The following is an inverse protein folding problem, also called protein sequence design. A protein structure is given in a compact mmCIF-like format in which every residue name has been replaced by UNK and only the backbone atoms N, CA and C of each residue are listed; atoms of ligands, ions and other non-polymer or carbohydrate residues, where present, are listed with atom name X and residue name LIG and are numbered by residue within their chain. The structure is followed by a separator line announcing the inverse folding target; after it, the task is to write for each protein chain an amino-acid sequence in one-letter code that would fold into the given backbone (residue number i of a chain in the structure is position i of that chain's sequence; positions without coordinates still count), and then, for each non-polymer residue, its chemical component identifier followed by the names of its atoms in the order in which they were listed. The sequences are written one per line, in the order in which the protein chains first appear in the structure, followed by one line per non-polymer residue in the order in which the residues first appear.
data_IF_036522735772
#
_entry.id   IF_036522735772
#
_cell.length_a   1.000
_cell.length_b   1.000
_cell.length_c   1.000
_cell.angle_alpha   90.00
_cell.angle_beta   90.00
_cell.angle_gamma   90.00
#
_symmetry.space_group_name_H-M   'P 1'
#
loop_
_entity.id
_entity.type
_entity.pdbx_description
1 polymer ?
#
# COMPACT_ATOMS: atom_id res chain seq x y z
N UNK A 1 -39.90 -32.91 30.72
CA UNK A 1 -38.49 -31.95 31.22
C UNK A 1 -37.74 -30.96 30.81
N UNK A 2 -39.03 -29.79 30.34
CA UNK A 2 -38.25 -29.14 29.65
C UNK A 2 -37.21 -27.84 30.19
N UNK A 3 -35.68 -27.68 29.47
CA UNK A 3 -35.18 -26.11 29.85
C UNK A 3 -35.52 -25.37 28.71
N UNK A 4 -36.21 -24.72 29.41
CA UNK A 4 -36.60 -22.71 28.53
C UNK A 4 -35.49 -22.46 29.53
N UNK A 5 -34.55 -22.23 28.45
CA UNK A 5 -33.65 -20.96 28.30
C UNK A 5 -33.40 -19.87 28.70
N UNK A 6 -33.46 -18.68 29.39
CA UNK A 6 -33.62 -16.99 29.27
C UNK A 6 -33.17 -16.71 27.73
N UNK A 7 -34.32 -16.28 26.96
CA UNK A 7 -33.65 -15.60 25.72
C UNK A 7 -33.34 -14.00 26.33
N UNK A 8 -31.80 -13.60 26.61
CA UNK A 8 -31.41 -12.67 26.73
C UNK A 8 -32.25 -11.43 25.35
N UNK A 9 -32.92 -10.69 26.04
CA UNK A 9 -32.96 -9.17 25.46
C UNK A 9 -31.57 -8.51 24.98
N UNK A 10 -31.79 -8.36 23.89
CA UNK A 10 -30.24 -7.09 23.14
C UNK A 10 -31.01 -6.41 23.48
N UNK A 11 -30.74 -5.56 24.55
CA UNK A 11 -31.34 -4.70 24.96
C UNK A 11 -30.32 -3.45 24.29
N UNK A 12 -30.75 -2.91 23.26
CA UNK A 12 -29.80 -2.14 21.92
C UNK A 12 -29.58 -0.80 22.49
N UNK A 13 -28.50 -0.85 23.85
CA UNK A 13 -27.85 0.18 24.11
C UNK A 13 -27.69 0.65 23.39
N UNK A 14 -28.65 2.25 23.04
CA UNK A 14 -28.25 3.44 22.30
C UNK A 14 -26.94 3.89 22.82
N UNK A 15 -25.74 3.78 22.70
CA UNK A 15 -24.31 4.13 23.50
C UNK A 15 -24.77 5.92 22.43
N UNK A 16 -25.13 6.45 23.82
CA UNK A 16 -25.04 8.14 23.88
C UNK A 16 -23.71 7.99 23.63
N UNK A 17 -23.97 8.54 22.38
CA UNK A 17 -22.20 9.91 22.09
C UNK A 17 -22.18 10.73 22.91
N UNK A 18 -21.33 10.03 24.54
CA UNK A 18 -21.38 10.79 24.72
C UNK A 18 -19.86 12.30 24.72
N UNK A 19 -20.53 12.85 24.24
CA UNK A 19 -19.77 14.25 23.92
C UNK A 19 -18.37 14.25 24.47
N UNK A 20 -17.27 14.60 23.52
CA UNK A 20 -15.89 14.74 24.58
C UNK A 20 -15.73 15.90 25.34
N UNK A 21 -15.32 15.69 26.34
CA UNK A 21 -14.97 16.50 27.88
C UNK A 21 -14.27 17.49 27.08
N UNK A 22 -13.05 17.32 26.04
CA UNK A 22 -12.41 18.36 25.51
C UNK A 22 -13.34 19.43 24.77
N UNK A 23 -14.12 19.03 24.27
CA UNK A 23 -15.34 20.25 23.01
C UNK A 23 -16.18 20.33 23.88
N UNK A 24 -16.70 19.41 25.27
CA UNK A 24 -18.02 20.46 25.92
C UNK A 24 -17.12 21.47 27.00
N UNK A 25 -16.31 20.96 27.48
CA UNK A 25 -15.71 21.57 29.03
C UNK A 25 -16.27 21.27 30.18
N UNK A 26 -16.59 19.66 30.24
CA UNK A 26 -17.03 19.25 31.49
C UNK A 26 -16.70 17.87 31.65
N UNK A 27 -16.74 17.62 32.79
CA UNK A 27 -15.88 16.09 33.21
C UNK A 27 -14.77 16.11 32.99
N UNK A 28 -14.56 14.52 32.56
CA UNK A 28 -13.20 14.06 32.63
C UNK A 28 -12.91 13.63 31.44
N UNK A 29 -11.47 14.13 31.07
CA UNK A 29 -10.92 13.75 29.90
C UNK A 29 -8.92 13.14 30.19
N UNK A 30 -9.02 12.01 30.44
CA UNK A 30 -7.77 10.97 30.36
C UNK A 30 -7.26 9.99 29.18
N UNK A 31 -5.92 10.10 29.01
CA UNK A 31 -5.41 9.29 27.94
C UNK A 31 -3.82 8.83 28.85
N UNK A 32 -3.09 7.95 28.06
CA UNK A 32 -1.46 7.57 28.38
C UNK A 32 -0.96 8.71 26.96
N UNK A 33 0.15 9.13 28.23
CA UNK A 33 0.85 10.07 27.58
C UNK A 33 2.51 9.95 28.32
N UNK A 34 3.59 9.89 26.50
CA UNK A 34 4.71 9.82 27.01
C UNK A 34 5.17 11.31 27.60
N UNK A 35 5.90 11.19 28.87
CA UNK A 35 6.45 12.06 29.54
C UNK A 35 8.14 12.32 29.30
N UNK A 36 8.31 13.28 28.68
CA UNK A 36 9.47 13.70 28.76
C UNK A 36 10.58 14.06 30.22
N UNK A 37 11.21 13.02 30.68
CA UNK A 37 12.24 13.12 31.70
C UNK A 37 12.84 14.26 31.80
N UNK A 38 13.03 15.20 32.80
CA UNK A 38 13.66 15.96 32.94
C UNK A 38 15.17 15.80 32.82
N UNK A 39 15.66 17.18 31.77
CA UNK A 39 17.20 17.03 31.87
C UNK A 39 18.20 16.80 32.86
N UNK A 40 17.62 17.27 33.93
CA UNK A 40 18.26 17.19 35.20
C UNK A 40 18.61 15.33 35.67
N UNK A 41 18.26 14.62 34.89
CA UNK A 41 18.03 13.68 35.91
C UNK A 41 19.12 12.23 34.56
N UNK A 42 20.40 13.23 35.79
CA UNK A 42 22.08 12.58 34.73
C UNK A 42 21.63 11.02 34.56
N UNK A 43 21.01 10.55 34.13
CA UNK A 43 20.78 8.87 34.13
C UNK A 43 20.05 8.52 32.64
N UNK A 44 21.18 8.28 31.77
CA UNK A 44 20.66 8.60 30.00
C UNK A 44 20.15 6.97 30.04
N UNK A 45 19.29 6.63 29.97
CA UNK A 45 18.38 5.31 29.20
C UNK A 45 17.62 5.59 28.50
N UNK A 46 16.40 6.48 29.18
CA UNK A 46 14.84 5.98 28.51
C UNK A 46 14.39 7.67 28.45
N UNK A 47 14.66 8.09 27.35
CA UNK A 47 14.09 9.49 27.63
C UNK A 47 12.90 9.99 27.77
N UNK A 48 11.87 9.19 28.05
CA UNK A 48 10.34 9.36 28.15
C UNK A 48 10.28 8.40 29.17
N UNK A 49 9.00 8.40 29.71
CA UNK A 49 7.95 7.66 30.49
C UNK A 49 6.75 7.72 30.64
N UNK A 50 6.27 6.86 30.22
CA UNK A 50 4.16 6.86 30.36
C UNK A 50 3.81 7.20 31.61
N UNK A 51 2.75 8.15 31.21
CA UNK A 51 1.88 8.34 32.24
C UNK A 51 0.12 8.64 32.00
N UNK A 52 -0.79 8.43 32.67
CA UNK A 52 -1.97 8.55 32.55
C UNK A 52 -2.61 10.10 33.07
N UNK A 53 -2.65 10.83 32.48
CA UNK A 53 -2.88 12.01 32.32
C UNK A 53 -4.63 12.53 32.48
N UNK A 54 -4.79 13.29 33.63
CA UNK A 54 -6.22 13.48 33.45
C UNK A 54 -6.67 14.95 33.87
N UNK A 55 -7.28 16.02 33.00
CA UNK A 55 -7.74 16.96 32.91
C UNK A 55 -9.53 16.82 33.77
N UNK A 56 -9.51 17.39 34.74
CA UNK A 56 -10.86 17.42 35.15
C UNK A 56 -11.23 18.86 35.18
N UNK A 57 -11.90 19.18 34.29
CA UNK A 57 -12.84 20.34 34.18
C UNK A 57 -13.78 20.71 35.45
N UNK A 58 -14.55 19.88 36.30
CA UNK A 58 -15.58 20.54 37.06
C UNK A 58 -14.59 20.91 38.30
N UNK A 59 -13.69 19.64 38.66
CA UNK A 59 -12.28 20.10 39.52
C UNK A 59 -12.16 21.22 39.18
N UNK A 60 -11.39 21.69 38.03
CA UNK A 60 -10.53 22.99 37.47
C UNK A 60 -9.22 22.12 37.67
N UNK A 61 -8.78 21.08 37.68
CA UNK A 61 -7.19 20.32 37.84
C UNK A 61 -7.05 19.53 36.72
N UNK A 62 -5.55 19.60 36.93
CA UNK A 62 -4.74 18.24 35.83
C UNK A 62 -3.98 17.80 36.96
N UNK A 63 -4.03 16.13 36.67
CA UNK A 63 -2.94 15.60 37.74
C UNK A 63 -2.37 14.34 36.23
N UNK A 64 -1.53 13.24 36.89
CA UNK A 64 -1.00 12.18 36.10
C UNK A 64 -0.73 10.96 37.27
N UNK A 65 -0.88 10.03 36.82
CA UNK A 65 -0.51 8.76 37.71
C UNK A 65 -0.13 8.08 36.48
N UNK A 66 0.64 6.81 38.05
CA UNK A 66 1.22 6.00 37.44
C UNK A 66 0.40 4.21 36.86
N UNK A 67 -0.99 4.25 36.58
CA UNK A 67 -1.90 3.45 36.11
C UNK A 67 -3.25 3.93 36.51
N UNK A 68 -4.07 3.83 35.82
CA UNK A 68 -5.70 3.98 35.60
C UNK A 68 -6.51 4.13 37.24
N UNK A 69 -5.75 3.25 38.08
CA UNK A 69 -6.74 2.49 38.97
C UNK A 69 -6.29 3.13 40.27
N UNK A 70 -4.81 3.74 39.89
CA UNK A 70 -4.14 3.79 41.68
C UNK A 70 -4.54 5.39 41.69
N UNK A 71 -4.74 5.25 43.10
CA UNK A 71 -5.42 5.85 43.81
C UNK A 71 -3.96 7.05 44.53
N UNK A 72 -2.90 6.94 44.09
CA UNK A 72 -1.46 7.52 44.10
C UNK A 72 -1.42 8.42 42.81
N UNK A 73 -1.69 9.41 43.02
CA UNK A 73 -1.69 10.48 41.93
C UNK A 73 -0.39 11.94 41.89
N UNK A 74 0.40 12.37 41.25
CA UNK A 74 0.80 13.67 41.23
C UNK A 74 0.14 14.24 42.08
N UNK A 75 0.83 15.44 42.97
CA UNK A 75 -0.43 16.85 43.18
C UNK A 75 -0.42 17.58 42.04
N UNK A 76 -2.05 17.77 42.17
CA UNK A 76 -3.13 18.66 41.14
C UNK A 76 -2.66 19.80 40.92
N UNK A 77 -2.19 20.08 40.12
CA UNK A 77 -2.13 21.40 39.16
C UNK A 77 -3.66 22.45 38.84
N UNK A 78 -3.45 23.33 39.63
CA UNK A 78 -4.78 24.14 39.56
C UNK A 78 -4.67 25.08 38.42
N UNK A 79 -6.35 24.67 37.10
CA UNK A 79 -5.95 25.62 36.22
C UNK A 79 -5.31 26.79 35.95
N UNK A 80 -5.04 27.81 37.46
CA UNK A 80 -4.83 28.90 37.53
C UNK A 80 -3.31 29.10 37.24
N UNK A 81 -2.68 27.79 37.47
CA UNK A 81 -1.27 27.52 38.06
C UNK A 81 -0.59 27.28 36.17
N UNK A 82 -1.80 26.87 34.95
CA UNK A 82 -1.53 26.89 33.93
C UNK A 82 -0.92 27.83 33.21
N UNK A 83 0.18 27.91 32.58
CA UNK A 83 0.82 29.45 31.63
C UNK A 83 0.06 29.39 30.28
N UNK A 84 -0.06 28.07 29.50
CA UNK A 84 -0.36 27.74 28.39
C UNK A 84 0.16 26.48 27.44
N UNK A 85 -0.45 25.84 26.83
CA UNK A 85 0.42 24.97 26.08
C UNK A 85 0.49 25.02 24.48
N UNK A 86 1.68 24.82 24.20
CA UNK A 86 2.21 24.95 22.83
C UNK A 86 2.33 23.44 22.27
N UNK A 87 1.92 23.02 20.76
CA UNK A 87 2.10 22.46 20.35
C UNK A 87 4.07 22.22 19.77
N UNK A 88 4.43 21.20 19.84
CA UNK A 88 6.48 21.24 19.66
C UNK A 88 6.12 20.73 17.83
N UNK A 89 6.86 21.49 17.50
CA UNK A 89 7.32 21.49 15.71
C UNK A 89 7.27 20.27 15.80
N UNK A 90 6.88 19.59 14.30
CA UNK A 90 7.19 18.67 13.91
C UNK A 90 8.13 17.78 13.63
N UNK A 91 8.76 16.04 14.34
CA UNK A 91 10.39 15.88 14.26
C UNK A 91 10.71 16.15 13.03
N UNK A 92 11.94 17.15 12.74
CA UNK A 92 12.25 17.45 11.20
C UNK A 92 13.18 15.81 11.38
N UNK A 93 12.22 15.20 9.69
CA UNK A 93 12.72 13.64 9.52
C UNK A 93 13.69 13.32 9.89
N UNK A 94 13.65 12.67 10.75
CA UNK A 94 15.60 12.08 11.18
C UNK A 94 16.00 10.83 10.29
N UNK A 95 17.21 11.30 10.38
CA UNK A 95 18.12 10.29 9.54
C UNK A 95 17.14 9.19 9.41
N UNK A 96 17.01 8.29 8.35
CA UNK A 96 16.98 6.93 7.61
C UNK A 96 17.26 6.05 8.90
N UNK A 97 16.11 5.64 9.81
CA UNK A 97 15.88 4.53 10.70
C UNK A 97 15.23 4.18 12.18
N UNK A 98 14.77 5.60 12.61
CA UNK A 98 14.27 5.67 14.16
C UNK A 98 12.82 5.74 13.92
N UNK A 99 11.50 5.03 13.79
CA UNK A 99 10.70 4.93 13.64
C UNK A 99 9.26 5.33 14.26
N UNK A 100 9.78 6.18 15.32
CA UNK A 100 9.01 6.45 16.51
C UNK A 100 8.59 8.31 16.07
N UNK A 101 7.78 8.20 15.62
CA UNK A 101 6.82 9.36 15.33
C UNK A 101 6.14 9.99 16.09
N UNK A 102 6.35 10.54 17.53
CA UNK A 102 6.15 11.17 18.70
C UNK A 102 5.95 12.44 18.05
N UNK A 103 4.40 12.53 18.04
CA UNK A 103 3.92 13.89 18.12
C UNK A 103 3.88 14.64 19.38
N UNK A 104 3.74 15.55 19.46
CA UNK A 104 4.30 16.10 21.17
C UNK A 104 3.97 17.53 21.52
N UNK A 105 3.69 18.02 22.88
CA UNK A 105 3.38 19.90 22.38
C UNK A 105 3.68 19.93 24.28
N UNK A 106 4.41 21.07 24.78
CA UNK A 106 4.72 21.26 26.09
C UNK A 106 3.81 22.06 26.97
N UNK A 107 3.41 21.30 27.95
CA UNK A 107 2.17 22.09 28.83
C UNK A 107 3.08 22.61 29.98
N UNK A 108 3.22 24.42 29.47
CA UNK A 108 3.60 25.59 31.06
C UNK A 108 2.71 25.49 31.92
N UNK A 109 3.65 25.29 33.14
CA UNK A 109 2.70 25.60 34.15
C UNK A 109 3.86 26.75 35.34
N UNK A 110 3.35 27.23 36.17
CA UNK A 110 4.29 28.08 37.01
C UNK A 110 5.25 27.67 38.06
N UNK A 111 5.23 26.24 37.88
CA UNK A 111 6.68 25.61 38.90
C UNK A 111 7.15 25.41 37.86
N UNK A 112 6.76 24.48 36.86
CA UNK A 112 7.91 23.77 35.38
C UNK A 112 7.05 23.78 33.87
N UNK A 113 7.84 23.45 32.93
CA UNK A 113 7.49 22.83 31.86
C UNK A 113 7.31 20.98 31.47
N UNK A 114 5.98 20.70 31.18
CA UNK A 114 5.96 19.32 30.69
C UNK A 114 5.73 18.85 29.41
N UNK A 115 7.25 18.23 28.60
CA UNK A 115 7.37 17.98 27.20
C UNK A 115 5.97 16.91 27.17
N UNK A 116 5.31 16.56 27.31
CA UNK A 116 4.09 15.34 26.62
C UNK A 116 4.22 14.96 25.16
N UNK A 117 4.16 13.51 24.97
CA UNK A 117 3.95 13.25 23.56
C UNK A 117 2.82 12.09 23.35
N UNK A 118 2.26 11.85 22.18
CA UNK A 118 0.87 11.48 22.24
C UNK A 118 1.19 10.62 20.59
N UNK A 119 0.18 9.76 20.09
CA UNK A 119 0.42 8.74 18.80
C UNK A 119 0.15 9.49 17.53
N UNK A 120 -0.34 10.33 17.85
CA UNK A 120 -0.77 11.24 17.11
C UNK A 120 -1.01 12.54 16.74
N UNK A 121 -0.56 13.35 15.89
CA UNK A 121 -0.90 15.28 15.58
C UNK A 121 -2.10 15.19 15.95
N UNK A 122 -3.23 15.08 15.77
CA UNK A 122 -4.49 15.14 16.01
C UNK A 122 -4.87 14.99 17.42
N UNK A 123 -4.16 14.10 17.94
CA UNK A 123 -4.72 14.28 19.32
C UNK A 123 -3.55 15.33 20.58
N UNK A 124 -2.13 15.47 19.74
CA UNK A 124 -1.64 16.29 20.51
C UNK A 124 -2.19 18.03 20.52
N UNK A 125 -2.72 18.27 19.56
CA UNK A 125 -3.54 18.77 18.98
C UNK A 125 -4.60 19.71 19.76
N UNK A 126 -5.09 18.57 20.07
CA UNK A 126 -6.74 18.21 21.16
C UNK A 126 -6.35 18.65 22.37
N UNK A 127 -5.25 17.85 22.89
CA UNK A 127 -4.67 18.09 24.27
C UNK A 127 -3.88 19.55 24.51
N UNK A 128 -3.16 20.00 23.41
CA UNK A 128 -2.98 21.16 23.88
C UNK A 128 -3.96 22.88 23.85
N UNK A 129 -4.77 22.39 23.11
CA UNK A 129 -6.20 23.41 23.14
C UNK A 129 -7.11 22.63 24.13
N UNK A 130 -7.22 21.65 24.67
CA UNK A 130 -8.04 21.61 26.24
C UNK A 130 -7.51 21.98 26.81
N UNK A 131 -5.96 22.33 27.05
CA UNK A 131 -5.10 22.77 28.07
C UNK A 131 -5.07 24.61 28.11
N UNK A 132 -5.30 25.16 26.86
CA UNK A 132 -5.59 26.45 26.53
C UNK A 132 -6.98 26.41 27.38
N UNK A 133 -7.72 25.76 26.99
CA UNK A 133 -9.07 26.29 27.67
C UNK A 133 -8.64 26.32 29.09
N UNK A 134 -8.68 25.00 29.17
CA UNK A 134 -8.19 24.83 31.05
C UNK A 134 -7.10 26.47 31.40
N UNK A 135 -6.53 26.50 31.48
CA UNK A 135 -6.02 28.25 30.90
C UNK A 135 -7.16 28.94 31.59
N UNK A 136 -7.45 29.52 30.21
CA UNK A 136 -8.83 30.52 30.74
C UNK A 136 -9.37 30.08 31.35
N UNK A 137 -10.07 28.93 31.77
CA UNK A 137 -11.05 28.93 32.69
C UNK A 137 -10.64 29.09 34.44
N UNK A 138 -9.40 29.30 34.28
CA UNK A 138 -8.34 29.01 35.41
C UNK A 138 -8.60 31.09 35.85
N UNK A 139 -8.15 31.84 34.59
CA UNK A 139 -8.33 33.32 34.38
C UNK A 139 -9.34 33.68 35.00
N UNK A 140 -10.90 33.43 34.05
CA UNK A 140 -11.83 33.98 34.41
C UNK A 140 -12.15 33.77 35.73
N UNK A 141 -12.07 33.07 36.70
CA UNK A 141 -12.26 32.63 37.82
C UNK A 141 -11.44 33.60 38.60
N UNK A 142 -10.36 34.12 38.63
CA UNK A 142 -9.35 35.08 39.49
C UNK A 142 -9.81 36.78 38.97
N UNK A 143 -10.89 36.80 38.02
CA UNK A 143 -10.85 38.11 37.64
C UNK A 143 -12.77 38.32 38.17
N UNK A 144 -13.28 37.35 38.25
CA UNK A 144 -14.57 37.79 39.11
C UNK A 144 -14.52 37.79 40.19
N UNK A 145 -13.27 36.94 40.91
CA UNK A 145 -12.92 37.71 42.66
C UNK A 145 -12.40 38.67 42.24
N UNK A 146 -11.84 39.69 41.68
CA UNK A 146 -11.28 40.72 41.70
C UNK A 146 -12.58 41.93 41.72
N UNK A 147 -13.08 42.12 40.56
CA UNK A 147 -14.07 42.69 40.41
C UNK A 147 -15.57 42.70 41.88
N UNK A 148 -15.72 41.56 42.44
CA UNK A 148 -16.50 41.87 43.64
C UNK A 148 -15.15 42.42 45.19
N UNK A 149 -13.90 42.87 44.60
CA UNK A 149 -13.26 43.59 45.48
C UNK A 149 -13.62 45.10 45.09
N UNK A 150 -13.43 45.22 43.36
CA UNK A 150 -13.53 46.71 43.31
C UNK A 150 -14.45 47.57 43.27
N UNK A 151 -16.06 47.17 43.40
CA UNK A 151 -17.08 47.53 43.46
C UNK A 151 -17.47 48.74 44.84
N UNK A 152 -16.62 48.38 46.03
CA UNK A 152 -16.84 49.15 46.97
C UNK A 152 -16.30 50.40 47.20
N UNK A 153 -15.26 51.09 46.01
CA UNK A 153 -14.69 52.05 46.65
C UNK A 153 -15.36 53.33 45.55
N UNK A 154 -16.15 53.71 45.69
CA UNK A 154 -16.81 55.52 44.86
C UNK A 154 -15.75 56.87 45.47
N UNK A 155 -14.75 57.44 44.65
CA UNK A 155 -13.96 58.29 45.16
C UNK A 155 -14.44 59.50 43.57
N UNK A 156 -14.91 60.70 43.76
CA UNK A 156 -15.04 61.87 43.36
C UNK A 156 -13.80 62.67 42.52
N UNK A 157 -13.60 62.93 40.97
CA UNK A 157 -12.83 63.20 40.85
C UNK A 157 -12.64 65.50 40.83
N UNK A 158 -11.69 65.63 40.58
CA UNK A 158 -10.92 67.35 40.53
C UNK A 158 -11.04 67.87 39.84
N UNK A 159 -11.29 69.15 39.20
CA UNK A 159 -11.40 69.53 38.27
C UNK A 159 -10.24 69.77 37.06
N UNK A 160 -8.83 70.14 38.05
CA UNK A 160 -7.34 69.87 37.66
C UNK A 160 -7.15 68.49 36.60
N UNK A 161 -8.31 67.57 36.63
CA UNK A 161 -7.72 66.04 35.88
C UNK A 161 -8.27 66.25 34.70
N UNK A 162 -9.19 67.17 34.12
CA UNK A 162 -9.63 66.93 32.72
C UNK A 162 -8.70 67.18 31.66
N UNK A 163 -7.72 68.49 31.87
CA UNK A 163 -6.86 68.63 30.70
C UNK A 163 -5.79 67.38 30.75
N UNK A 164 -5.47 66.80 31.66
CA UNK A 164 -4.39 65.54 31.53
C UNK A 164 -5.29 64.55 31.18
N UNK A 165 -6.59 64.06 31.27
CA UNK A 165 -7.39 63.21 30.58
C UNK A 165 -7.91 63.83 29.19
N UNK A 166 -7.75 64.98 28.69
CA UNK A 166 -7.83 65.09 27.01
C UNK A 166 -6.65 64.63 26.48
N UNK A 167 -5.19 64.92 27.50
CA UNK A 167 -4.15 64.34 26.40
C UNK A 167 -3.91 63.35 26.48
N UNK A 168 -4.23 62.85 27.56
CA UNK A 168 -4.10 61.32 27.86
C UNK A 168 -5.10 60.46 26.61
N UNK A 169 -5.97 61.03 26.39
CA UNK A 169 -7.00 60.56 25.65
C UNK A 169 -6.60 60.68 24.14
N UNK A 170 -5.86 61.84 23.53
CA UNK A 170 -5.13 61.73 22.25
C UNK A 170 -3.70 60.95 22.43
N UNK A 171 -3.46 60.66 23.25
CA UNK A 171 -1.98 59.87 23.19
C UNK A 171 -2.58 58.24 23.42
N UNK A 172 -3.62 57.82 23.58
CA UNK A 172 -4.39 56.40 23.58
C UNK A 172 -4.71 56.29 22.25
N UNK A 173 -5.22 57.62 21.64
CA UNK A 173 -6.06 57.11 20.15
C UNK A 173 -4.78 57.28 19.20
N UNK A 174 -3.70 57.72 19.34
CA UNK A 174 -2.28 57.42 18.54
C UNK A 174 -1.61 56.34 18.96
N UNK A 175 -1.77 55.54 19.97
CA UNK A 175 -1.21 54.38 20.07
C UNK A 175 -2.08 53.61 19.50
N UNK A 176 -3.53 53.23 20.02
CA UNK A 176 -4.41 52.62 18.99
C UNK A 176 -4.60 53.14 18.15
N UNK A 177 -4.21 53.88 16.73
CA UNK A 177 -3.34 53.75 15.69
C UNK A 177 -2.37 53.35 15.01
N UNK A 178 -1.48 53.49 15.62
CA UNK A 178 0.05 52.31 15.62
C UNK A 178 -0.20 50.91 15.76
N UNK A 179 -0.98 50.72 17.03
CA UNK A 179 -1.20 49.14 17.22
C UNK A 179 -2.19 48.49 15.68
N UNK A 180 -3.40 49.75 15.53
CA UNK A 180 -3.98 48.80 14.30
C UNK A 180 -2.95 49.01 12.78
N UNK A 181 -1.81 49.97 12.63
CA UNK A 181 -1.20 49.90 11.55
C UNK A 181 -0.71 48.43 11.29
N UNK A 182 0.39 48.49 12.61
CA UNK A 182 1.03 47.01 12.81
C UNK A 182 0.10 45.68 12.77
N UNK A 183 -1.00 45.89 12.77
CA UNK A 183 -2.08 44.89 12.75
C UNK A 183 -1.97 44.47 11.40
N UNK A 184 -2.51 45.27 10.72
CA UNK A 184 -2.55 45.79 9.30
C UNK A 184 -1.15 44.87 8.46
N UNK A 185 0.07 45.51 8.56
CA UNK A 185 1.32 44.69 8.24
C UNK A 185 1.64 43.67 8.75
N UNK A 186 1.29 42.82 9.78
CA UNK A 186 1.30 41.68 10.16
C UNK A 186 0.68 40.61 9.33
N UNK A 187 -1.06 41.25 9.07
CA UNK A 187 -1.64 40.75 7.87
C UNK A 187 -0.85 40.80 6.97
N UNK A 188 -0.67 41.74 6.20
CA UNK A 188 0.18 41.47 4.67
C UNK A 188 1.61 40.54 4.88
N UNK A 189 2.18 40.82 5.88
CA UNK A 189 3.52 39.61 5.84
C UNK A 189 2.68 38.19 5.95
N UNK A 190 1.96 37.87 6.50
CA UNK A 190 1.26 36.58 6.77
C UNK A 190 0.80 36.57 5.43
N UNK A 191 -0.25 36.76 4.40
CA UNK A 191 -0.53 36.85 3.47
C UNK A 191 0.65 36.94 2.04
N UNK A 192 1.44 37.04 2.38
CA UNK A 192 2.95 37.35 1.34
C UNK A 192 3.61 36.02 1.86
N UNK A 193 3.50 35.36 2.54
CA UNK A 193 4.23 34.14 3.26
C UNK A 193 3.03 32.77 2.65
N UNK A 194 1.77 32.85 2.84
CA UNK A 194 0.96 32.35 2.22
C UNK A 194 1.20 32.23 0.64
N UNK A 195 1.13 33.22 -0.35
CA UNK A 195 1.78 33.07 -1.32
C UNK A 195 2.78 32.62 -2.10
N UNK A 196 3.68 32.71 -1.03
CA UNK A 196 5.22 32.03 -1.11
C UNK A 196 4.91 30.55 -0.98
N UNK A 197 4.22 30.11 0.41
CA UNK A 197 3.90 28.63 0.25
C UNK A 197 3.00 27.83 -1.03
N UNK A 198 2.08 28.74 -1.70
CA UNK A 198 1.56 28.47 -3.03
C UNK A 198 2.11 28.40 -3.75
N UNK A 199 3.15 28.92 -4.19
CA UNK A 199 4.34 28.96 -5.18
C UNK A 199 5.16 28.08 -5.50
N UNK A 200 5.85 27.69 -3.55
CA UNK A 200 6.07 26.18 -3.85
C UNK A 200 5.47 24.79 -3.84
N UNK A 201 4.34 24.89 -3.57
CA UNK A 201 3.82 24.06 -3.36
C UNK A 201 3.05 23.68 -5.12
N UNK A 202 3.22 24.49 -5.42
CA UNK A 202 2.65 24.57 -7.56
C UNK A 202 4.27 23.94 -7.66
N UNK A 203 4.82 24.45 -7.70
CA UNK A 203 6.66 24.26 -8.20
C UNK A 203 6.65 22.57 -7.70
N UNK A 204 6.59 22.06 -6.58
CA UNK A 204 6.66 20.76 -6.36
C UNK A 204 5.56 19.89 -7.37
N UNK A 205 4.13 20.07 -7.28
CA UNK A 205 3.09 19.37 -8.22
C UNK A 205 3.86 19.39 -9.31
N UNK A 206 4.61 20.40 -10.27
CA UNK A 206 5.04 20.46 -11.30
C UNK A 206 5.97 19.26 -11.73
N UNK A 207 6.99 19.16 -10.65
CA UNK A 207 8.18 18.16 -10.67
C UNK A 207 7.71 16.79 -10.17
N UNK A 208 6.31 16.35 -9.60
CA UNK A 208 5.79 15.76 -9.46
C UNK A 208 4.74 14.94 -10.60
N UNK A 209 4.45 15.35 -11.50
CA UNK A 209 4.01 15.53 -12.49
C UNK A 209 5.13 15.03 -13.52
N UNK A 210 5.95 16.29 -14.14
CA UNK A 210 7.56 15.78 -14.65
C UNK A 210 8.19 14.56 -14.09
N UNK A 211 8.04 13.63 -12.94
CA UNK A 211 8.59 12.93 -12.36
C UNK A 211 7.64 11.38 -13.00
N UNK A 212 6.51 11.37 -12.94
CA UNK A 212 5.75 10.87 -13.22
C UNK A 212 5.54 10.49 -14.64
N UNK A 213 5.19 11.75 -15.46
CA UNK A 213 5.34 11.52 -17.30
C UNK A 213 6.96 10.19 -17.64
N UNK A 214 8.28 10.90 -17.02
CA UNK A 214 9.50 10.22 -16.86
C UNK A 214 9.26 8.99 -16.77
N UNK A 215 8.80 8.36 -15.68
CA UNK A 215 8.39 6.82 -15.35
C UNK A 215 7.42 6.47 -16.14
N UNK A 216 6.36 6.90 -16.47
CA UNK A 216 5.64 6.62 -17.42
C UNK A 216 6.56 6.26 -19.24
N UNK A 217 7.37 6.91 -19.48
CA UNK A 217 8.47 6.81 -20.46
C UNK A 217 9.30 6.15 -20.42
N UNK A 218 9.64 5.50 -19.48
CA UNK A 218 10.56 4.99 -18.62
C UNK A 218 9.95 3.66 -18.77
N UNK A 219 8.88 2.95 -18.42
CA UNK A 219 7.74 1.85 -18.59
C UNK A 219 7.46 1.48 -20.01
N UNK A 220 6.81 2.49 -20.55
CA UNK A 220 6.49 2.33 -22.64
C UNK A 220 8.01 1.87 -22.91
N UNK A 221 9.13 2.29 -22.92
CA UNK A 221 10.46 2.01 -23.45
C UNK A 221 11.04 0.60 -22.95
N UNK A 222 10.85 -0.16 -21.84
CA UNK A 222 10.56 -1.14 -20.98
C UNK A 222 9.64 -2.30 -22.20
N UNK A 223 8.80 -1.84 -22.32
CA UNK A 223 7.92 -2.69 -22.86
C UNK A 223 8.18 -2.62 -24.23
N UNK A 224 8.32 -1.71 -24.95
CA UNK A 224 8.60 -2.09 -26.46
C UNK A 224 10.28 -2.59 -26.26
N UNK A 225 11.16 -2.84 -25.42
CA UNK A 225 12.50 -3.54 -25.48
C UNK A 225 11.84 -5.09 -25.23
N UNK A 226 10.41 -5.18 -24.22
CA UNK A 226 10.30 -6.56 -24.47
C UNK A 226 9.99 -7.36 -25.45
N UNK A 227 8.91 -6.36 -26.19
CA UNK A 227 8.62 -7.28 -27.55
C UNK A 227 9.60 -7.06 -28.45
N UNK A 228 10.29 -6.51 -28.85
CA UNK A 228 11.74 -6.49 -29.56
C UNK A 228 12.36 -7.96 -29.56
N UNK A 229 13.01 -8.59 -27.82
CA UNK A 229 13.67 -9.31 -27.56
C UNK A 229 12.46 -10.44 -27.95
N UNK A 230 11.34 -10.46 -27.99
CA UNK A 230 10.23 -11.92 -28.20
C UNK A 230 10.46 -11.60 -29.74
N UNK A 231 10.55 -10.79 -30.50
CA UNK A 231 10.37 -10.76 -31.88
C UNK A 231 11.64 -11.65 -32.51
N UNK A 232 13.25 -11.20 -31.64
CA UNK A 232 14.28 -11.84 -31.34
C UNK A 232 14.20 -12.82 -31.83
N UNK A 233 13.32 -13.61 -30.80
CA UNK A 233 13.07 -15.21 -30.29
C UNK A 233 12.44 -15.88 -31.07
N UNK A 234 11.28 -15.30 -31.60
CA UNK A 234 10.49 -15.76 -32.49
C UNK A 234 11.17 -15.69 -33.60
N UNK A 235 12.11 -14.79 -34.20
CA UNK A 235 13.24 -14.91 -35.30
C UNK A 235 14.26 -16.39 -35.34
N UNK A 236 14.97 -16.38 -34.06
CA UNK A 236 15.66 -17.56 -33.93
C UNK A 236 14.99 -18.81 -34.22
N UNK A 237 13.87 -19.31 -33.67
CA UNK A 237 13.09 -20.49 -33.60
C UNK A 237 12.67 -20.37 -35.44
N UNK A 238 12.72 -19.93 -35.88
CA UNK A 238 12.31 -20.02 -37.40
C UNK A 238 13.20 -20.00 -37.88
N UNK A 239 14.16 -19.28 -37.86
CA UNK A 239 16.07 -20.17 -38.37
C UNK A 239 16.02 -21.20 -38.08
N UNK A 240 16.01 -21.91 -36.97
CA UNK A 240 16.33 -23.18 -36.44
C UNK A 240 15.23 -24.26 -37.30
N UNK A 241 13.68 -23.57 -37.61
CA UNK A 241 13.40 -24.71 -38.49
C UNK A 241 13.51 -24.55 -39.56
N UNK A 242 14.02 -23.39 -40.67
CA UNK A 242 14.67 -23.43 -41.36
C UNK A 242 15.54 -24.69 -42.31
N UNK A 243 16.68 -24.38 -41.13
CA UNK A 243 18.12 -25.42 -40.60
C UNK A 243 17.31 -26.75 -40.68
N UNK A 244 16.80 -27.18 -40.09
CA UNK A 244 16.28 -28.66 -39.64
C UNK A 244 15.13 -29.14 -41.15
N UNK A 245 14.16 -28.24 -41.69
CA UNK A 245 14.19 -28.66 -43.11
C UNK A 245 15.12 -28.74 -44.19
N UNK A 246 16.41 -27.87 -44.11
CA UNK A 246 17.39 -28.08 -44.66
C UNK A 246 18.06 -29.28 -44.49
N UNK A 247 18.02 -30.17 -43.34
CA UNK A 247 18.51 -31.08 -43.49
C UNK A 247 17.54 -32.16 -43.35
N UNK A 248 16.04 -32.14 -43.43
CA UNK A 248 15.49 -33.07 -44.01
C UNK A 248 15.77 -33.34 -45.82
N UNK A 249 16.02 -32.17 -46.06
CA UNK A 249 15.96 -32.04 -47.44
C UNK A 249 17.04 -32.68 -48.08
N UNK A 250 18.21 -32.33 -47.35
CA UNK A 250 19.68 -33.55 -47.77
C UNK A 250 19.45 -34.48 -47.47
N UNK A 251 19.05 -35.28 -46.29
CA UNK A 251 18.65 -36.42 -46.05
C UNK A 251 18.04 -37.54 -47.11
N UNK A 252 17.12 -36.58 -47.48
CA UNK A 252 15.90 -37.42 -48.65
C UNK A 252 16.63 -37.26 -49.98
N UNK A 253 17.27 -36.41 -50.25
CA UNK A 253 18.43 -36.62 -51.36
C UNK A 253 19.34 -37.90 -51.64
N UNK A 254 20.01 -37.90 -50.41
CA UNK A 254 21.10 -39.02 -49.80
C UNK A 254 20.28 -40.66 -50.10
N UNK A 255 19.15 -40.45 -49.68
CA UNK A 255 17.97 -41.70 -49.46
C UNK A 255 17.36 -41.90 -51.17
N UNK A 256 17.06 -40.88 -51.69
CA UNK A 256 17.27 -41.06 -53.47
C UNK A 256 18.39 -41.80 -54.13
N UNK A 257 19.34 -40.84 -53.77
CA UNK A 257 20.57 -41.52 -54.36
C UNK A 257 21.08 -42.71 -54.43
N UNK A 258 21.07 -43.27 -53.19
CA UNK A 258 21.17 -44.71 -52.59
C UNK A 258 20.23 -45.37 -53.15
N UNK A 259 18.99 -45.55 -53.54
CA UNK A 259 17.93 -45.73 -53.76
C UNK A 259 18.03 -45.95 -55.49
N UNK A 260 18.34 -45.22 -56.06
CA UNK A 260 18.81 -44.92 -57.56
C UNK A 260 20.39 -45.79 -57.89
N UNK A 261 21.05 -45.67 -57.11
CA UNK A 261 22.39 -46.74 -57.10
C UNK A 261 22.13 -48.33 -56.58
N UNK A 262 21.05 -48.45 -55.93
CA UNK A 262 20.33 -49.81 -55.07
C UNK A 262 19.63 -50.29 -56.67
N UNK A 263 19.07 -49.66 -57.37
CA UNK A 263 17.95 -49.70 -58.43
C UNK A 263 19.25 -50.06 -59.53
N UNK A 264 20.37 -49.42 -60.03
CA UNK A 264 20.95 -49.66 -60.83
C UNK A 264 21.88 -50.97 -60.87
N UNK A 265 22.42 -51.41 -59.49
CA UNK A 265 22.90 -52.87 -59.03
C UNK A 265 21.88 -53.78 -59.26
N UNK A 266 20.80 -53.86 -58.68
CA UNK A 266 19.78 -54.38 -59.67
C UNK A 266 19.54 -55.10 -60.72
N UNK A 267 19.71 -54.12 -61.96
CA UNK A 267 19.62 -54.18 -62.88
C UNK A 267 21.11 -55.26 -63.91
N UNK A 268 21.75 -53.74 -63.15
CA UNK A 268 23.29 -55.12 -63.40
C UNK A 268 22.86 -56.84 -62.58
N UNK A 269 22.87 -57.05 -61.74
CA UNK A 269 22.39 -58.27 -61.35
C UNK A 269 21.10 -59.40 -62.43
N UNK A 270 20.28 -58.45 -62.89
CA UNK A 270 19.29 -59.21 -63.36
C UNK A 270 19.64 -59.74 -64.95
N UNK A 271 20.33 -58.38 -65.37
CA UNK A 271 21.28 -58.55 -66.59
C UNK A 271 22.19 -60.22 -66.62
N UNK A 272 23.17 -60.02 -65.95
CA UNK A 272 23.97 -60.91 -65.48
C UNK A 272 22.91 -62.75 -65.11
N UNK A 273 21.91 -62.50 -64.48
CA UNK A 273 21.02 -63.33 -63.98
C UNK A 273 20.43 -64.46 -65.72
N UNK A 274 20.11 -63.42 -66.11
CA UNK A 274 19.48 -63.57 -67.55
C UNK A 274 20.12 -64.01 -68.41
N UNK A 275 21.54 -63.66 -68.84
CA UNK A 275 22.45 -64.31 -69.50
C UNK A 275 22.89 -65.72 -68.84
N UNK A 276 23.08 -66.04 -67.64
CA UNK A 276 23.59 -66.98 -67.13
C UNK A 276 22.25 -68.11 -67.36
N UNK A 277 20.88 -68.05 -67.12
CA UNK A 277 19.93 -68.30 -67.65
C UNK A 277 19.47 -68.91 -69.08
N UNK A 278 20.33 -68.48 -69.84
CA UNK A 278 19.93 -68.67 -71.28
C UNK A 278 20.07 -69.89 -71.84
N UNK A 279 21.43 -70.68 -71.57
CA UNK A 279 21.45 -72.25 -72.11
C UNK A 279 20.73 -73.44 -71.27
N UNK A 280 19.69 -72.96 -70.46
CA UNK A 280 18.58 -73.40 -69.90
C UNK A 280 17.40 -73.94 -70.04
N UNK A 281 16.94 -72.82 -70.83
CA UNK A 281 15.18 -72.67 -71.62
C UNK A 281 15.22 -73.18 -72.83
N UNK A 282 16.12 -74.42 -73.46
CA UNK A 282 15.75 -75.33 -74.40
C UNK A 282 15.25 -76.92 -73.66
N UNK A 283 15.07 -76.87 -72.34
CA UNK A 283 14.83 -78.22 -71.81
C UNK A 283 13.58 -78.54 -71.14
N UNK A 284 12.87 -77.48 -70.66
CA UNK A 284 11.61 -77.65 -70.08
C UNK A 284 10.15 -76.82 -70.37
N UNK A 285 10.08 -77.61 -71.58
CA UNK A 285 8.84 -77.46 -72.39
C UNK A 285 8.13 -78.89 -72.38
N UNK A 286 7.78 -79.81 -71.49
CA UNK A 286 7.38 -80.47 -71.70
C UNK A 286 6.40 -80.39 -70.02
N UNK A 287 5.23 -80.94 -69.67
CA UNK A 287 4.61 -81.40 -68.58
C UNK A 287 4.41 -79.89 -67.55
N UNK A 288 3.44 -79.05 -68.16
CA UNK A 288 2.59 -78.38 -67.32
C UNK A 288 1.22 -78.66 -66.96
N UNK A 289 0.45 -79.25 -66.33
CA UNK A 289 -0.67 -79.68 -66.23
C UNK A 289 -2.01 -78.08 -66.32
N UNK A 290 -2.82 -78.17 -66.87
CA UNK A 290 -4.17 -77.49 -66.35
C UNK A 290 -4.40 -77.02 -65.20
N UNK A 291 -4.49 -76.08 -64.29
CA UNK A 291 -5.28 -75.71 -63.18
C UNK A 291 -6.07 -74.73 -63.45
N UNK A 292 -7.36 -75.10 -62.90
CA UNK A 292 -8.45 -74.06 -62.60
C UNK A 292 -8.17 -72.94 -61.61
N UNK A 293 -8.26 -71.40 -62.87
CA UNK A 293 -8.44 -70.60 -61.30
C UNK A 293 -9.44 -70.00 -60.95
N UNK A 294 -10.19 -71.02 -60.25
CA UNK A 294 -11.35 -70.33 -59.78
C UNK A 294 -11.01 -70.35 -57.93
N UNK A 295 -9.95 -70.90 -57.29
CA UNK A 295 -9.43 -70.78 -56.13
C UNK A 295 -8.69 -69.80 -55.94
N UNK A 296 -7.37 -68.79 -56.41
CA UNK A 296 -6.50 -67.98 -56.28
C UNK A 296 -7.62 -66.77 -55.75
N UNK A 297 -8.52 -66.40 -56.31
CA UNK A 297 -8.55 -64.89 -56.13
C UNK A 297 -9.70 -64.84 -54.74
N UNK A 298 -10.29 -66.01 -54.75
CA UNK A 298 -10.83 -65.86 -52.91
C UNK A 298 -9.58 -65.81 -51.24
N UNK A 299 -7.87 -66.49 -52.18
CA UNK A 299 -6.89 -66.60 -50.62
C UNK A 299 -6.79 -65.29 -50.91
N UNK A 300 -6.26 -64.25 -52.01
CA UNK A 300 -5.72 -63.04 -52.49
C UNK A 300 -6.52 -62.06 -51.28
N UNK A 301 -7.99 -62.34 -51.71
CA UNK A 301 -8.98 -61.26 -51.26
C UNK A 301 -9.08 -61.43 -49.81
N UNK A 302 -9.17 -62.77 -49.01
CA UNK A 302 -8.58 -62.33 -47.47
C UNK A 302 -7.35 -61.86 -47.16
N UNK A 303 -6.12 -62.00 -47.95
CA UNK A 303 -5.11 -61.49 -47.37
C UNK A 303 -4.63 -60.00 -47.28
N UNK A 304 -5.48 -59.27 -48.43
CA UNK A 304 -5.79 -58.01 -48.43
C UNK A 304 -6.59 -57.12 -47.06
N UNK A 305 -7.63 -58.18 -46.30
CA UNK A 305 -8.29 -57.20 -45.80
C UNK A 305 -7.73 -57.40 -44.15
N UNK A 306 -6.52 -58.43 -44.02
CA UNK A 306 -6.23 -58.23 -42.71
C UNK A 306 -5.02 -56.95 -42.25
N UNK A 307 -4.61 -55.97 -43.72
CA UNK A 307 -3.83 -55.19 -43.26
C UNK A 307 -3.94 -53.51 -42.85
N UNK A 308 -5.25 -53.79 -42.82
CA UNK A 308 -5.96 -52.14 -42.46
C UNK A 308 -6.65 -51.87 -41.08
N UNK A 309 -6.26 -52.32 -40.38
CA UNK A 309 -6.77 -52.47 -39.07
C UNK A 309 -6.37 -52.22 -38.11
N UNK A 310 -4.89 -52.35 -37.72
CA UNK A 310 -4.08 -51.88 -36.50
C UNK A 310 -2.89 -50.64 -36.52
N UNK A 311 -2.90 -49.59 -37.19
CA UNK A 311 -2.62 -48.36 -37.62
C UNK A 311 -3.10 -47.13 -36.15
N UNK A 312 -5.01 -47.64 -36.08
CA UNK A 312 -5.44 -46.17 -35.90
C UNK A 312 -5.87 -46.13 -34.43
N UNK A 313 -5.15 -47.40 -33.49
CA UNK A 313 -5.62 -47.49 -32.27
C UNK A 313 -4.98 -46.00 -31.69
N UNK A 314 -3.68 -45.29 -31.46
CA UNK A 314 -2.53 -44.71 -30.42
C UNK A 314 -3.05 -43.11 -30.47
N UNK A 315 -3.62 -42.81 -31.77
CA UNK A 315 -3.69 -41.18 -32.20
C UNK A 315 -4.42 -40.50 -31.01
N UNK A 316 -5.88 -41.25 -30.12
CA UNK A 316 -6.67 -40.74 -29.24
C UNK A 316 -5.85 -40.52 -28.15
N UNK A 317 -5.01 -41.42 -27.72
CA UNK A 317 -4.56 -40.71 -26.06
C UNK A 317 -3.68 -39.92 -26.30
N UNK A 318 -2.58 -39.29 -27.35
CA UNK A 318 -2.44 -38.24 -27.43
C UNK A 318 -3.06 -36.85 -27.55
N UNK A 319 -3.57 -36.83 -28.73
CA UNK A 319 -5.06 -35.50 -29.05
C UNK A 319 -5.64 -35.29 -27.67
N UNK A 320 -5.96 -36.37 -26.63
CA UNK A 320 -6.49 -35.74 -25.27
C UNK A 320 -5.24 -35.21 -23.95
N UNK A 321 -4.26 -35.69 -25.04
CA UNK A 321 -3.37 -34.76 -23.60
C UNK A 321 -3.12 -33.66 -24.39
N UNK A 322 -2.56 -33.59 -25.53
CA UNK A 322 -2.81 -32.25 -26.47
C UNK A 322 -3.51 -31.53 -25.94
N UNK A 323 -5.02 -31.72 -26.14
CA UNK A 323 -5.92 -30.79 -25.75
C UNK A 323 -6.52 -30.48 -23.62
N UNK A 324 -6.08 -31.77 -23.29
CA UNK A 324 -5.36 -30.78 -21.68
C UNK A 324 -4.19 -30.30 -21.75
N UNK A 325 -3.53 -29.80 -22.67
CA UNK A 325 -2.28 -29.19 -22.04
C UNK A 325 -2.39 -27.67 -22.71
N UNK A 326 -4.00 -27.33 -23.74
CA UNK A 326 -4.20 -26.05 -24.36
C UNK A 326 -5.13 -25.39 -22.95
N UNK A 327 -6.21 -26.81 -22.12
CA UNK A 327 -6.69 -25.91 -21.67
C UNK A 327 -5.96 -25.57 -20.51
N UNK A 328 -5.27 -25.90 -20.25
CA UNK A 328 -3.85 -25.20 -18.87
C UNK A 328 -3.51 -23.90 -19.39
N UNK A 329 -3.02 -24.11 -20.46
CA UNK A 329 -2.57 -22.54 -21.00
C UNK A 329 -3.77 -21.65 -21.12
N UNK A 330 -4.55 -22.22 -21.49
CA UNK A 330 -5.84 -21.27 -21.88
C UNK A 330 -6.55 -20.62 -20.58
N UNK A 331 -6.56 -21.22 -19.38
CA UNK A 331 -6.44 -21.18 -18.03
C UNK A 331 -5.57 -20.34 -17.51
N UNK A 332 -4.13 -20.60 -17.91
CA UNK A 332 -3.26 -19.45 -17.40
C UNK A 332 -3.74 -18.22 -18.34
N UNK A 333 -3.73 -17.81 -19.01
CA UNK A 333 -3.74 -16.86 -20.51
C UNK A 333 -5.00 -15.92 -20.15
N UNK A 334 -6.03 -16.37 -19.52
CA UNK A 334 -7.51 -15.70 -18.81
C UNK A 334 -7.10 -15.05 -17.38
N UNK A 335 -5.80 -15.11 -16.84
CA UNK A 335 -5.61 -14.26 -15.99
C UNK A 335 -6.27 -14.37 -14.67
N UNK A 336 -6.19 -15.82 -13.83
CA UNK A 336 -6.85 -15.88 -12.45
C UNK A 336 -6.04 -14.07 -11.43
N UNK A 337 -7.11 -13.47 -11.84
CA UNK A 337 -7.14 -12.31 -10.80
C UNK A 337 -7.11 -13.31 -9.90
N UNK A 338 -5.96 -13.38 -8.71
CA UNK A 338 -6.55 -13.33 -7.52
C UNK A 338 -7.34 -12.62 -7.15
N UNK A 339 -8.41 -13.62 -5.94
CA UNK A 339 -9.28 -12.66 -5.45
C UNK A 339 -8.49 -11.89 -3.87
N UNK A 340 -8.21 -10.64 -4.09
CA UNK A 340 -7.36 -9.80 -2.95
C UNK A 340 -7.83 -10.22 -1.82
N UNK A 341 -6.66 -10.82 -1.66
CA UNK A 341 -5.95 -10.86 -0.18
C UNK A 341 -6.50 -9.61 0.57
N UNK A 342 -7.70 -9.25 1.26
CA UNK A 342 -8.25 -8.72 2.10
C UNK A 342 -7.31 -8.59 3.45
N UNK A 343 -6.05 -8.04 3.13
CA UNK A 343 -5.52 -7.53 4.38
C UNK A 343 -6.53 -7.28 5.47
N UNK A 344 -6.84 -8.10 6.72
CA UNK A 344 -8.01 -7.91 7.66
C UNK A 344 -6.96 -6.88 8.65
N UNK A 345 -7.50 -5.55 8.33
CA UNK A 345 -6.97 -4.57 9.20
C UNK A 345 -7.27 -5.12 10.76
N UNK A 346 -6.47 -6.09 11.73
CA UNK A 346 -6.36 -6.23 12.61
C UNK A 346 -5.87 -4.92 13.48
N UNK A 347 -7.16 -3.92 14.57
CA UNK A 347 -7.34 -3.12 14.96
C UNK A 347 -6.57 -3.71 16.19
N UNK A 348 -5.70 -3.61 16.54
CA UNK A 348 -5.02 -3.41 17.89
C UNK A 348 -5.37 -2.56 18.32
N UNK A 349 -6.13 -3.04 19.53
CA UNK A 349 -7.02 -2.44 21.08
C UNK A 349 -5.40 -2.29 21.75
N UNK A 350 -4.52 -1.18 21.72
CA UNK A 350 -4.13 -0.50 22.81
C UNK A 350 -4.02 0.99 23.18
#
# INVERSE_FOLDING_TARGET
MDHHGPHGHHESHRVRQVKDARETRQGRYSAWLKKAKSRDACFKLQSHVMRYFTIDFDARIIFYSHSVLQKKVSPPIPFMDIRGAEELPLPMKHAKGTTAMNFGFVLHTKLRSFELYTSSSADAAEWAFALNVAMLMGKLKCLERLKVLQDGQEHLPTDVEKEEEEEALKQVEEAAARLQEDAKRKELRLLQIQLRAKDEVAAFRKEEEEAAEKKKQEQAAAEQKQVLEKQAEDLQMLQLQLLIQEEELTARKEEEEKAAQKKKEAAVQKKQEEEASAPRKQQAAKDLPAFEPSVLVEALAMLLASEVVESNGNTTAEWKEIQRLEEIQRARSQGCKQPGTKHEATHGRH
#
